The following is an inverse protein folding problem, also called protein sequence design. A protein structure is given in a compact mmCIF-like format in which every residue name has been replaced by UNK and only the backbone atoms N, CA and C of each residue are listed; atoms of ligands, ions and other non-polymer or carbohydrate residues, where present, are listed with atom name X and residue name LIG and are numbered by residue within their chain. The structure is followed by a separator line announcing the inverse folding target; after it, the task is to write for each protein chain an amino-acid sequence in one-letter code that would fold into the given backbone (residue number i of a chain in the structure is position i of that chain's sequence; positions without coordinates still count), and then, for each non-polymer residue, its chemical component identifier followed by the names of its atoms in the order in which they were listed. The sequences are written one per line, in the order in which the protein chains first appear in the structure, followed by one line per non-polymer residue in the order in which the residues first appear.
data_IF_092898483814
#
_entry.id   IF_092898483814
#
_cell.length_a   1.000
_cell.length_b   1.000
_cell.length_c   1.000
_cell.angle_alpha   90.00
_cell.angle_beta   90.00
_cell.angle_gamma   90.00
#
_symmetry.space_group_name_H-M   'P 1'
#
loop_
_entity.id
_entity.type
_entity.pdbx_description
1 polymer ?
#
# COMPACT_ATOMS: atom_id res chain seq x y z
N UNK A 1 22.00 8.07 -1.54
CA UNK A 1 20.48 7.74 -2.07
C UNK A 1 19.96 7.77 -3.51
N UNK A 2 19.16 7.60 -3.94
CA UNK A 2 18.79 8.03 -5.47
C UNK A 2 18.25 9.22 -5.70
N UNK A 3 18.40 10.24 -4.93
CA UNK A 3 17.93 11.83 -5.14
C UNK A 3 16.39 11.81 -4.90
N UNK A 4 15.71 11.07 -4.78
CA UNK A 4 14.24 11.12 -4.61
C UNK A 4 13.57 11.33 -3.30
N UNK A 5 12.89 12.68 -2.98
CA UNK A 5 12.17 12.96 -1.78
C UNK A 5 11.04 11.71 -1.65
N UNK A 6 10.68 11.11 -0.06
CA UNK A 6 9.76 10.61 -0.35
C UNK A 6 8.97 10.61 1.36
N UNK A 7 7.71 10.40 1.10
CA UNK A 7 7.08 10.25 2.47
C UNK A 7 6.61 8.89 2.56
N UNK A 8 6.82 8.63 3.34
CA UNK A 8 6.96 6.96 4.15
C UNK A 8 6.05 6.46 4.80
N UNK A 9 4.44 5.58 4.78
CA UNK A 9 3.75 5.53 5.46
C UNK A 9 3.85 3.94 5.89
N UNK A 10 4.03 3.70 6.91
CA UNK A 10 4.35 2.38 6.98
C UNK A 10 2.64 1.65 7.55
N UNK A 11 2.59 0.45 6.60
CA UNK A 11 1.50 -0.39 6.99
C UNK A 11 1.51 -1.23 8.19
N UNK A 12 2.67 -1.43 8.21
CA UNK A 12 3.24 -2.70 9.69
C UNK A 12 4.32 -2.11 9.90
N UNK A 13 4.54 -2.39 11.38
CA UNK A 13 5.58 -1.80 12.25
C UNK A 13 6.08 -3.22 12.97
N UNK A 14 6.97 -4.02 12.57
CA UNK A 14 7.22 -5.27 13.20
C UNK A 14 8.54 -5.22 13.74
N UNK A 15 9.13 -6.19 14.54
CA UNK A 15 10.40 -6.46 15.05
C UNK A 15 11.36 -7.23 13.88
N UNK A 16 10.75 -8.07 13.26
CA UNK A 16 11.37 -8.52 12.33
C UNK A 16 10.85 -9.29 10.64
N UNK A 17 11.53 -9.46 9.95
CA UNK A 17 10.24 -10.29 8.84
C UNK A 17 9.88 -11.89 9.19
N UNK A 18 8.65 -11.62 8.66
CA UNK A 18 7.30 -12.70 9.01
C UNK A 18 7.67 -14.20 9.00
N UNK A 19 8.78 -14.12 8.16
CA UNK A 19 9.34 -15.72 8.12
C UNK A 19 10.18 -16.11 8.88
N UNK A 20 10.63 -15.48 10.22
CA UNK A 20 11.26 -16.09 10.67
C UNK A 20 10.35 -16.30 12.27
N UNK A 21 10.29 -17.46 12.60
CA UNK A 21 9.24 -18.05 14.05
C UNK A 21 8.46 -16.94 15.04
N UNK A 22 8.96 -16.26 14.96
CA UNK A 22 8.21 -15.16 16.09
C UNK A 22 8.53 -13.81 15.30
N UNK A 23 7.93 -13.00 15.69
CA UNK A 23 7.72 -11.36 15.35
C UNK A 23 6.40 -10.87 16.09
N UNK A 24 6.83 -9.57 16.69
CA UNK A 24 5.81 -8.69 17.17
C UNK A 24 5.94 -7.30 16.68
N UNK A 25 4.96 -6.57 16.60
CA UNK A 25 4.64 -5.16 16.14
C UNK A 25 3.23 -4.92 16.20
N UNK A 26 2.96 -3.85 14.97
CA UNK A 26 1.80 -3.32 15.24
C UNK A 26 1.65 -3.20 13.77
N UNK A 27 0.06 -3.22 13.54
CA UNK A 27 -0.51 -3.10 11.76
C UNK A 27 -1.31 -1.71 11.77
N UNK A 28 -1.23 -1.21 11.05
CA UNK A 28 -1.80 0.13 10.79
C UNK A 28 -3.15 0.06 10.23
N UNK A 29 -4.45 0.67 10.75
CA UNK A 29 -5.75 0.22 10.04
C UNK A 29 -5.94 1.99 9.40
N UNK A 30 -7.17 1.78 8.80
CA UNK A 30 -7.36 2.71 8.00
C UNK A 30 -7.99 4.31 8.78
N UNK A 31 -8.28 4.05 10.09
CA UNK A 31 -8.45 5.82 10.99
C UNK A 31 -7.38 5.81 10.93
N UNK A 32 -6.04 4.82 11.91
CA UNK A 32 -4.73 5.56 11.84
C UNK A 32 -3.98 6.07 10.09
N UNK A 33 -4.21 5.70 9.10
CA UNK A 33 -4.02 5.91 7.97
C UNK A 33 -4.59 7.43 7.24
N UNK A 34 -5.87 7.53 7.73
CA UNK A 34 -6.26 8.73 7.07
C UNK A 34 -5.54 9.70 8.33
N UNK A 35 -5.46 9.48 9.58
CA UNK A 35 -4.95 10.49 10.78
C UNK A 35 -3.40 11.28 10.07
N UNK A 36 -2.87 10.47 9.15
CA UNK A 36 -1.22 10.66 8.94
C UNK A 36 -1.19 11.40 7.88
N UNK A 37 -2.20 10.74 6.82
CA UNK A 37 -2.57 11.48 5.18
C UNK A 37 -3.15 12.88 5.38
N UNK A 38 -4.25 13.41 6.27
CA UNK A 38 -4.83 14.32 6.74
C UNK A 38 -3.84 15.23 7.40
N UNK A 39 -2.59 15.12 8.08
CA UNK A 39 -1.63 15.83 7.96
C UNK A 39 -0.44 16.05 6.93
N UNK A 40 -0.43 15.13 6.06
CA UNK A 40 0.09 15.57 5.03
C UNK A 40 -0.90 16.92 4.34
N UNK A 41 -2.09 16.54 4.27
CA UNK A 41 -2.98 17.73 3.00
C UNK A 41 -2.89 18.97 3.83
N UNK A 42 -2.90 18.61 5.70
CA UNK A 42 -3.36 19.94 6.20
C UNK A 42 -1.52 20.84 5.99
N UNK A 43 -0.68 19.88 5.47
CA UNK A 43 0.79 20.50 5.35
C UNK A 43 1.20 21.22 3.81
N UNK A 44 -0.01 20.87 2.81
CA UNK A 44 -0.06 20.60 1.89
C UNK A 44 1.10 20.18 0.74
N UNK A 45 1.55 18.65 1.76
CA UNK A 45 3.07 18.27 0.75
C UNK A 45 2.25 16.80 0.30
N UNK A 46 0.87 16.75 -0.17
CA UNK A 46 0.59 15.65 -0.49
C UNK A 46 0.40 15.70 -1.94
N UNK A 47 1.42 16.23 -2.51
CA UNK A 47 1.65 16.46 -3.90
C UNK A 47 2.57 15.43 -5.10
N UNK A 48 2.22 14.04 -5.38
CA UNK A 48 3.12 13.28 -5.31
C UNK A 48 3.11 13.23 -7.04
N UNK A 49 4.39 12.49 -7.66
CA UNK A 49 4.45 12.33 -9.00
C UNK A 49 4.57 10.87 -9.16
N UNK A 50 4.61 10.31 -7.76
CA UNK A 50 4.65 9.13 -7.92
C UNK A 50 3.64 8.34 -6.60
N UNK A 51 2.90 7.34 -6.53
CA UNK A 51 2.33 6.66 -5.52
C UNK A 51 3.10 5.02 -5.79
N UNK A 52 3.90 4.23 -4.67
CA UNK A 52 4.38 3.28 -4.53
C UNK A 52 3.52 2.14 -3.48
N UNK A 53 2.90 1.19 -3.62
CA UNK A 53 2.64 0.58 -2.41
C UNK A 53 3.23 -1.14 -2.44
N UNK A 54 3.02 -1.78 -1.39
CA UNK A 54 3.58 -2.96 -1.39
C UNK A 54 2.93 -3.86 -0.02
N UNK A 55 3.61 -4.68 0.84
CA UNK A 55 2.91 -5.38 1.86
C UNK A 55 1.68 -4.70 2.42
N UNK A 56 0.88 -5.38 2.56
CA UNK A 56 -0.50 -4.45 3.88
C UNK A 56 -1.30 -6.10 4.32
N UNK A 57 -1.12 -5.68 5.63
CA UNK A 57 -1.67 -6.69 6.44
C UNK A 57 -3.29 -6.57 7.07
N UNK A 58 -3.75 -5.47 6.94
CA UNK A 58 -5.26 -5.10 7.00
C UNK A 58 -5.88 -4.65 5.55
N UNK A 59 -7.18 -5.10 5.35
CA UNK A 59 -8.18 -4.98 5.01
C UNK A 59 -8.69 -3.60 4.34
N UNK A 60 -8.80 -2.62 5.83
CA UNK A 60 -9.33 -1.79 6.06
C UNK A 60 -8.33 -0.62 5.54
N UNK A 61 -7.13 -1.14 5.79
CA UNK A 61 -6.24 0.01 5.43
C UNK A 61 -5.99 0.28 3.96
N UNK A 62 -5.85 -1.40 3.36
CA UNK A 62 -5.97 -1.52 1.90
C UNK A 62 -6.89 -1.07 1.18
N UNK A 63 -8.01 -1.13 1.49
CA UNK A 63 -9.29 0.14 1.08
C UNK A 63 -8.94 1.67 1.00
N UNK A 64 -8.52 2.03 2.04
CA UNK A 64 -8.49 3.29 2.14
C UNK A 64 -7.22 3.69 1.79
N UNK A 65 -6.15 2.81 1.15
CA UNK A 65 -5.17 2.90 0.18
C UNK A 65 -5.62 3.42 -1.00
N UNK A 66 -6.81 2.37 -1.57
CA UNK A 66 -7.27 2.81 -3.02
C UNK A 66 -8.02 3.80 -2.72
N UNK A 67 -8.80 4.39 -1.83
CA UNK A 67 -9.33 5.89 -1.68
C UNK A 67 -8.49 6.87 -2.24
N UNK A 68 -7.35 6.81 -1.20
CA UNK A 68 -6.26 7.73 -1.12
C UNK A 68 -5.72 7.53 -3.06
N UNK A 69 -5.47 6.85 -3.08
CA UNK A 69 -4.68 6.58 -4.77
C UNK A 69 -5.70 7.04 -5.84
N UNK A 70 -7.08 7.02 -5.60
CA UNK A 70 -8.06 7.58 -6.53
C UNK A 70 -8.03 9.25 -6.57
N UNK A 71 -8.27 9.94 -4.82
CA UNK A 71 -8.04 11.17 -4.67
C UNK A 71 -6.62 11.83 -5.25
N UNK A 72 -5.20 11.21 -5.11
CA UNK A 72 -4.27 11.90 -5.75
C UNK A 72 -4.18 11.88 -7.25
N UNK A 73 -4.83 11.04 -7.72
CA UNK A 73 -4.95 10.77 -9.57
C UNK A 73 -6.23 11.58 -10.16
N UNK A 74 -7.02 12.14 -9.07
CA UNK A 74 -8.06 12.91 -9.66
C UNK A 74 -7.71 14.35 -9.51
N UNK A 75 -6.63 14.61 -8.58
CA UNK A 75 -5.67 15.66 -8.24
C UNK A 75 -4.73 16.32 -9.54
N UNK A 76 -4.13 15.07 -9.84
CA UNK A 76 -3.03 15.25 -10.91
C UNK A 76 -3.17 13.82 -11.72
N UNK A 77 -4.01 14.11 -12.68
CA UNK A 77 -3.78 12.39 -13.73
C UNK A 77 -2.59 11.95 -13.99
N UNK A 78 -1.58 12.78 -13.90
CA UNK A 78 -0.55 12.08 -14.44
C UNK A 78 0.81 11.63 -13.17
N UNK A 79 -0.07 11.28 -12.52
CA UNK A 79 0.42 10.84 -10.97
C UNK A 79 0.31 9.26 -11.49
N UNK A 80 1.68 8.64 -11.53
CA UNK A 80 2.15 7.26 -11.73
C UNK A 80 1.86 6.45 -10.37
N UNK A 81 1.21 5.64 -10.19
CA UNK A 81 0.64 4.59 -9.51
C UNK A 81 1.19 3.16 -9.63
N UNK A 82 2.47 2.60 -9.02
CA UNK A 82 2.96 1.16 -9.11
C UNK A 82 2.19 0.23 -7.89
N UNK A 83 1.74 -0.49 -7.84
CA UNK A 83 1.06 -1.49 -7.34
C UNK A 83 1.85 -2.82 -7.37
N UNK A 84 2.79 -3.25 -5.85
CA UNK A 84 3.14 -4.44 -5.78
C UNK A 84 2.12 -5.22 -5.14
N UNK A 85 1.35 -5.96 -5.67
CA UNK A 85 0.41 -6.72 -4.47
C UNK A 85 0.72 -8.09 -3.79
N UNK A 86 1.77 -7.50 -3.21
CA UNK A 86 2.12 -8.63 -2.01
C UNK A 86 1.54 -9.56 -1.40
N UNK A 87 0.79 -10.62 -1.85
CA UNK A 87 0.25 -11.60 -1.13
C UNK A 87 0.53 -13.18 -0.57
N UNK A 88 1.50 -13.28 -1.45
CA UNK A 88 2.66 -14.68 -1.42
C UNK A 88 3.60 -15.20 -2.37
N UNK A 89 3.83 -16.36 -1.93
CA UNK A 89 4.96 -17.09 -2.78
C UNK A 89 4.76 -18.59 -2.62
N UNK A 90 5.66 -19.32 -3.65
CA UNK A 90 5.70 -20.58 -3.26
C UNK A 90 4.61 -21.48 -2.87
N UNK A 91 3.30 -20.82 -3.50
CA UNK A 91 2.00 -21.63 -3.68
C UNK A 91 1.32 -20.83 -2.49
N UNK A 92 1.22 -20.35 -1.41
CA UNK A 92 0.71 -20.25 -0.34
C UNK A 92 1.06 -18.28 -0.23
N UNK A 93 -0.27 -18.02 0.15
CA UNK A 93 -1.05 -16.40 0.51
C UNK A 93 -0.54 -16.40 2.32
N UNK A 94 -0.13 -15.44 2.47
CA UNK A 94 0.71 -14.94 3.67
C UNK A 94 -0.51 -13.46 4.56
N UNK A 95 -0.99 -13.38 3.26
CA UNK A 95 -2.27 -12.41 3.79
C UNK A 95 -4.03 -12.82 3.84
N UNK A 96 -4.54 -12.15 4.53
CA UNK A 96 -6.09 -12.59 4.40
C UNK A 96 -6.86 -13.19 3.08
N UNK A 97 -7.46 -13.74 3.46
CA UNK A 97 -8.41 -13.45 1.65
C UNK A 97 -9.10 -12.46 1.20
N UNK A 98 -9.58 -11.88 2.03
CA UNK A 98 -10.21 -10.46 1.73
C UNK A 98 -9.44 -8.97 0.79
N UNK A 99 -8.11 -9.36 1.17
CA UNK A 99 -6.67 -8.48 1.07
C UNK A 99 -6.41 -8.87 -1.28
N UNK A 100 -7.01 -10.26 -1.34
CA UNK A 100 -7.06 -10.73 -2.89
C UNK A 100 -7.73 -9.80 -3.68
N UNK A 101 -9.31 -9.84 -2.84
CA UNK A 101 -10.37 -9.23 -3.66
C UNK A 101 -10.32 -7.71 -3.99
N UNK A 102 -9.94 -7.36 -2.43
CA UNK A 102 -9.19 -5.72 -2.86
C UNK A 102 -8.54 -5.77 -4.15
N UNK A 103 -7.11 -5.77 -4.15
CA UNK A 103 -6.16 -5.95 -4.76
C UNK A 103 -6.87 -6.12 -6.35
N UNK A 104 -7.54 -7.53 -6.37
CA UNK A 104 -7.79 -7.24 -7.67
C UNK A 104 -8.91 -6.46 -8.53
N UNK A 105 -10.30 -5.59 -7.93
CA UNK A 105 -10.89 -5.18 -7.67
C UNK A 105 -10.86 -3.88 -7.80
N UNK A 106 -9.97 -3.09 -7.05
CA UNK A 106 -9.91 -1.70 -6.63
C UNK A 106 -8.45 -1.51 -7.05
N UNK A 107 -7.11 -2.20 -6.57
CA UNK A 107 -5.72 -1.34 -6.74
C UNK A 107 -5.29 -1.46 -7.96
N UNK A 108 -5.36 -2.86 -8.64
CA UNK A 108 -5.22 -3.29 -9.83
C UNK A 108 -5.92 -2.42 -11.17
N UNK A 109 -7.15 -1.95 -10.96
CA UNK A 109 -7.56 -1.32 -11.38
C UNK A 109 -7.43 0.36 -11.46
N UNK A 110 -6.33 0.63 -10.57
CA UNK A 110 -5.89 2.26 -10.43
C UNK A 110 -4.86 2.57 -10.76
N UNK A 111 -3.75 1.43 -10.75
CA UNK A 111 -2.35 1.34 -11.54
C UNK A 111 -1.82 1.23 -12.59
N UNK A 112 -1.23 2.09 -12.71
CA UNK A 112 -0.23 2.09 -14.13
C UNK A 112 0.74 1.20 -14.50
N UNK A 113 1.34 0.46 -13.32
CA UNK A 113 1.97 -0.66 -13.25
C UNK A 113 1.95 -1.71 -12.06
N UNK A 114 1.58 -3.05 -12.68
CA UNK A 114 1.41 -3.48 -11.34
C UNK A 114 3.02 -4.75 -11.29
N UNK A 115 3.46 -4.88 -10.04
CA UNK A 115 4.96 -6.03 -10.21
C UNK A 115 4.52 -6.87 -9.38
N UNK A 116 3.74 -8.20 -9.98
CA UNK A 116 3.38 -9.64 -9.40
C UNK A 116 4.69 -10.23 -9.72
N UNK A 117 4.37 -10.68 -8.22
CA UNK A 117 5.55 -12.20 -8.09
C UNK A 117 4.48 -14.02 -9.41
N UNK A 118 5.37 -14.60 -10.01
CA UNK A 118 5.01 -15.90 -10.72
C UNK A 118 3.30 -16.12 -9.70
N UNK A 119 3.62 -16.08 -8.33
CA UNK A 119 2.00 -16.60 -7.80
C UNK A 119 1.14 -15.62 -7.42
N UNK A 120 1.27 -14.61 -7.99
CA UNK A 120 0.38 -13.64 -7.71
C UNK A 120 -0.03 -12.93 -9.03
N UNK A 121 0.20 -13.79 -10.23
CA UNK A 121 -0.57 -13.07 -11.66
C UNK A 121 -1.48 -14.02 -11.67
#
# INVERSE_FOLDING_TARGET
TLGFEVDFINSVQFSNHTGYPVYKGQVLNAEELVELYEGLKLNRINKYSHVLTGYVASESFLNKVADIVQELKEDNPSLMYVCDPVMGDNGKLYVPPGLVSIYRERLVLLADVVTPNQFEL
#
